data_IF_491544317570
#
_entry.id   IF_491544317570
#
_cell.length_a   1.000
_cell.length_b   1.000
_cell.length_c   1.000
_cell.angle_alpha   90.00
_cell.angle_beta   90.00
_cell.angle_gamma   90.00
#
_symmetry.space_group_name_H-M   'P 1'
#
loop_
_entity.id
_entity.type
_entity.pdbx_description
1 polymer ?
#
# COMPACT_ATOMS: atom_id res chain seq x y z
N UNK A 1 15.67 3.50 8.71
CA UNK A 1 15.15 3.40 6.84
C UNK A 1 13.83 2.72 6.83
N UNK A 2 12.25 4.02 6.63
CA UNK A 2 11.25 3.28 6.47
C UNK A 2 10.95 2.69 5.08
N UNK A 3 10.36 1.38 4.80
CA UNK A 3 10.27 0.78 3.94
C UNK A 3 8.48 0.64 3.34
N UNK A 4 7.98 1.36 2.19
CA UNK A 4 7.15 1.72 1.77
C UNK A 4 6.45 0.89 0.91
N UNK A 5 5.60 0.08 0.61
CA UNK A 5 4.76 -0.51 -0.74
C UNK A 5 4.06 0.36 -1.06
N UNK A 6 3.69 0.49 -2.22
CA UNK A 6 2.73 1.06 -3.08
C UNK A 6 2.49 0.04 -3.91
N UNK A 7 0.92 -0.31 -3.75
CA UNK A 7 0.14 -0.68 -4.92
C UNK A 7 -1.27 -0.58 -5.91
N UNK A 8 -1.20 -0.43 -6.75
CA UNK A 8 -2.05 0.86 -7.85
C UNK A 8 -1.84 -0.29 -9.32
N UNK A 9 -2.81 -0.39 -9.82
CA UNK A 9 -3.38 -1.73 -11.19
C UNK A 9 -3.11 -0.47 -11.91
N UNK A 10 -3.20 0.81 -11.92
CA UNK A 10 -3.03 2.07 -12.76
C UNK A 10 -1.76 2.91 -12.60
N UNK A 11 -0.99 2.45 -13.63
CA UNK A 11 0.33 2.95 -13.52
C UNK A 11 0.35 4.27 -13.52
N UNK A 12 -0.59 5.30 -13.80
CA UNK A 12 -0.71 7.14 -13.05
C UNK A 12 -0.99 7.24 -12.33
N UNK A 13 -1.62 6.22 -11.09
CA UNK A 13 -1.82 6.38 -9.93
C UNK A 13 -0.48 6.03 -9.45
N UNK A 14 -0.12 4.98 -9.52
CA UNK A 14 1.28 4.63 -8.84
C UNK A 14 2.58 5.54 -8.93
N UNK A 15 2.36 5.92 -9.95
CA UNK A 15 3.40 6.81 -10.25
C UNK A 15 3.31 8.71 -9.97
N UNK A 16 2.04 8.43 -9.97
CA UNK A 16 1.58 9.77 -8.67
C UNK A 16 2.05 9.90 -7.25
N UNK A 17 1.19 8.56 -7.07
CA UNK A 17 1.59 8.21 -5.37
C UNK A 17 2.91 8.18 -5.00
N UNK A 18 4.11 7.85 -5.63
CA UNK A 18 5.31 7.28 -5.95
C UNK A 18 5.88 9.08 -6.04
N UNK A 19 5.55 9.79 -6.85
CA UNK A 19 6.11 11.00 -6.43
C UNK A 19 6.03 12.01 -5.16
N UNK A 20 4.41 11.97 -4.95
CA UNK A 20 3.96 12.75 -3.64
C UNK A 20 5.05 11.86 -2.71
N UNK A 21 4.89 10.83 -2.18
CA UNK A 21 5.65 10.34 -1.38
C UNK A 21 7.10 10.64 -1.44
N UNK A 22 8.11 10.47 -2.50
CA UNK A 22 9.31 11.11 -3.09
C UNK A 22 9.75 12.63 -2.23
N UNK A 23 8.43 13.71 -2.85
CA UNK A 23 8.57 14.97 -2.48
C UNK A 23 8.23 14.99 -1.12
N UNK A 24 7.65 14.04 -0.06
CA UNK A 24 7.41 14.04 1.01
C UNK A 24 8.46 13.96 2.08
N UNK A 25 9.63 13.05 1.36
CA UNK A 25 10.86 12.71 1.82
C UNK A 25 12.05 13.63 1.62
N UNK A 26 11.86 14.03 0.04
CA UNK A 26 12.87 15.70 -0.12
C UNK A 26 12.69 16.53 1.14
N UNK A 27 11.64 16.98 1.38
CA UNK A 27 11.39 17.92 2.01
C UNK A 27 11.42 17.88 3.50
N UNK A 28 11.69 16.26 4.15
CA UNK A 28 12.30 15.79 5.17
C UNK A 28 13.45 14.76 5.02
N UNK A 29 14.60 15.87 4.94
CA UNK A 29 16.27 14.75 4.71
C UNK A 29 16.15 13.75 5.90
N UNK A 30 16.14 13.92 7.40
CA UNK A 30 16.19 13.66 8.74
C UNK A 30 15.44 12.34 8.27
N UNK A 31 14.20 12.19 7.29
CA UNK A 31 13.54 10.68 7.38
C UNK A 31 13.95 10.26 6.24
N UNK A 32 14.84 8.73 6.55
CA UNK A 32 15.42 8.04 5.40
C UNK A 32 13.76 6.95 5.20
N UNK A 33 13.23 7.25 4.14
CA UNK A 33 12.45 6.11 3.30
C UNK A 33 12.96 5.52 1.82
N UNK A 34 12.46 4.19 1.71
CA UNK A 34 12.32 3.45 0.45
C UNK A 34 11.21 3.12 0.15
N UNK A 35 10.85 4.04 -1.17
CA UNK A 35 9.16 3.30 -1.69
C UNK A 35 9.53 2.30 -2.73
N UNK A 36 8.48 1.22 -2.88
CA UNK A 36 8.95 -0.39 -3.49
C UNK A 36 7.05 0.00 -4.38
N UNK A 37 7.52 -0.08 -6.00
CA UNK A 37 5.88 -0.01 -6.28
C UNK A 37 5.78 -1.69 -7.08
N UNK A 38 4.10 -1.36 -6.62
CA UNK A 38 3.67 -2.97 -7.08
C UNK A 38 2.35 -2.19 -8.59
N UNK A 39 2.40 -3.41 -9.28
CA UNK A 39 1.30 -2.86 -10.24
C UNK A 39 0.05 -4.40 -10.07
N UNK A 40 0.25 -5.15 -8.55
CA UNK A 40 -0.64 -6.32 -8.87
C UNK A 40 -0.92 -6.54 -7.47
N UNK A 41 -1.75 -6.86 -6.39
CA UNK A 41 -1.98 -7.11 -5.33
C UNK A 41 -1.26 -8.35 -5.45
N UNK A 42 -0.96 -9.31 -6.16
CA UNK A 42 0.14 -10.47 -6.47
C UNK A 42 1.32 -9.95 -6.12
N UNK A 43 1.79 -9.26 -6.98
CA UNK A 43 3.26 -8.93 -6.83
C UNK A 43 3.57 -8.46 -5.52
N UNK A 44 2.65 -7.87 -5.23
CA UNK A 44 3.09 -7.21 -3.35
C UNK A 44 2.99 -8.17 -2.38
N UNK A 45 2.35 -9.38 -2.24
CA UNK A 45 2.29 -10.23 -1.10
C UNK A 45 3.21 -10.88 -1.32
N UNK A 46 3.72 -11.30 -2.99
CA UNK A 46 4.65 -12.06 -2.88
C UNK A 46 6.65 -11.30 -2.43
N UNK A 47 6.58 -10.04 -2.54
CA UNK A 47 7.37 -8.70 -2.39
C UNK A 47 7.51 -8.55 -0.82
N UNK A 48 6.48 -8.56 -0.71
CA UNK A 48 6.20 -8.68 1.13
C UNK A 48 7.14 -9.56 1.85
N UNK A 49 6.28 -11.34 1.43
CA UNK A 49 7.05 -12.01 1.64
C UNK A 49 8.31 -12.45 1.66
N UNK A 50 9.15 -11.95 0.20
CA UNK A 50 10.64 -12.17 -0.03
C UNK A 50 11.27 -11.02 1.11
N UNK A 51 11.06 -9.80 1.09
CA UNK A 51 11.54 -8.58 1.98
C UNK A 51 11.16 -8.62 3.53
N UNK A 52 10.46 -9.62 3.82
CA UNK A 52 10.34 -9.26 5.19
C UNK A 52 9.41 -8.61 5.99
N UNK A 53 8.57 -8.23 5.11
CA UNK A 53 7.79 -7.10 4.97
C UNK A 53 7.94 -6.12 5.02
N UNK A 54 6.91 -4.85 5.10
CA UNK A 54 7.34 -3.57 5.01
C UNK A 54 6.24 -3.04 6.05
N UNK A 55 7.30 -1.56 6.56
CA UNK A 55 6.54 -0.72 7.24
C UNK A 55 5.12 -0.23 7.28
N UNK A 56 4.71 -0.14 5.53
CA UNK A 56 3.68 1.00 5.30
C UNK A 56 3.61 0.21 3.52
N UNK A 57 1.79 -0.14 3.71
CA UNK A 57 1.27 -0.40 2.62
C UNK A 57 0.10 0.88 2.64
N UNK A 58 0.29 1.40 1.28
CA UNK A 58 -0.42 1.82 0.32
C UNK A 58 -0.96 1.41 -0.77
N UNK A 59 -2.32 1.38 -0.49
CA UNK A 59 -3.07 -0.21 -1.45
C UNK A 59 -4.27 0.63 -2.33
N UNK A 60 -4.51 0.61 -3.51
CA UNK A 60 -5.87 0.43 -3.84
C UNK A 60 -6.71 -0.14 -4.10
N UNK A 61 -8.25 -0.22 -3.60
CA UNK A 61 -8.81 -1.21 -3.00
C UNK A 61 -9.32 -1.68 -4.68
N UNK A 62 -9.50 -1.17 -5.61
CA UNK A 62 -10.22 -1.84 -6.95
C UNK A 62 -9.21 -2.16 -8.08
N UNK A 63 -8.20 -3.36 -7.53
CA UNK A 63 -7.81 -3.99 -8.29
C UNK A 63 -8.38 -5.22 -9.13
N UNK A 64 -7.92 -5.28 -10.30
CA UNK A 64 -8.04 -6.53 -11.05
C UNK A 64 -7.72 -7.86 -9.93
N UNK A 65 -8.01 -9.03 -10.54
CA UNK A 65 -7.80 -10.29 -9.94
C UNK A 65 -7.64 -10.43 -8.43
N UNK A 66 -6.83 -9.35 -7.38
CA UNK A 66 -6.91 -9.81 -6.02
C UNK A 66 -7.20 -8.06 -6.16
N UNK A 67 -8.84 -7.82 -5.36
CA UNK A 67 -9.15 -6.39 -4.53
C UNK A 67 -7.84 -5.98 -3.34
N UNK A 68 -8.05 -4.84 -3.27
CA UNK A 68 -6.73 -4.24 -1.96
C UNK A 68 -6.85 -5.17 -1.07
N UNK A 69 -8.26 -5.32 -0.29
CA UNK A 69 -8.75 -5.97 0.80
C UNK A 69 -8.59 -6.76 0.71
N UNK A 70 -8.82 -7.93 0.03
CA UNK A 70 -8.54 -9.20 -0.37
C UNK A 70 -6.44 -9.59 -0.34
N UNK A 71 -6.07 -8.53 -0.74
CA UNK A 71 -4.33 -8.27 -0.66
C UNK A 71 -4.21 -8.04 0.76
N UNK A 72 -4.66 -6.97 1.33
CA UNK A 72 -4.97 -7.00 2.24
C UNK A 72 -4.72 -7.69 3.90
N UNK A 73 -5.81 -8.44 3.56
CA UNK A 73 -6.10 -9.73 4.42
C UNK A 73 -5.10 -10.97 4.20
N UNK A 74 -4.43 -11.09 2.92
CA UNK A 74 -3.34 -11.90 3.11
C UNK A 74 -1.89 -11.23 3.62
N UNK A 75 -1.55 -9.88 3.40
CA UNK A 75 -0.51 -9.46 4.06
C UNK A 75 -0.47 -9.31 5.70
N UNK A 76 -1.96 -9.49 5.95
CA UNK A 76 -1.95 -9.69 7.72
C UNK A 76 -1.57 -10.98 7.92
N UNK A 77 -2.36 -12.10 6.98
CA UNK A 77 -1.99 -13.46 7.20
C UNK A 77 -0.34 -14.43 7.41
N UNK A 78 0.24 -13.42 6.89
CA UNK A 78 1.74 -13.61 6.74
C UNK A 78 2.26 -13.07 7.94
N UNK A 79 2.10 -12.38 9.09
CA UNK A 79 2.48 -12.05 9.96
C UNK A 79 2.82 -10.79 10.39
N UNK A 80 3.04 -10.08 9.29
CA UNK A 80 4.15 -8.70 8.92
C UNK A 80 3.08 -7.46 9.21
N UNK A 81 3.76 -6.66 10.74
CA UNK A 81 2.96 -5.72 10.95
C UNK A 81 2.59 -4.60 10.80
N UNK A 82 2.90 -4.65 9.27
CA UNK A 82 3.38 -3.38 8.47
C UNK A 82 2.12 -2.67 8.83
N UNK A 83 1.82 -1.27 8.74
CA UNK A 83 0.50 -0.61 8.60
C UNK A 83 0.04 -0.23 7.05
N UNK A 84 -1.39 -0.52 7.05
CA UNK A 84 -2.16 -0.53 5.99
C UNK A 84 -2.92 0.81 5.98
N UNK A 85 -2.50 1.37 4.43
CA UNK A 85 -3.58 2.55 3.99
C UNK A 85 -4.26 2.30 2.86
N UNK A 86 -5.51 2.00 2.59
CA UNK A 86 -6.13 2.56 1.37
C UNK A 86 -6.60 3.74 0.44
N UNK A 87 -6.03 3.72 -0.47
CA UNK A 87 -6.00 5.03 -0.83
C UNK A 87 -6.69 4.58 -2.70
N UNK A 88 -8.67 4.81 -2.37
CA UNK A 88 -8.88 4.40 -3.60
C UNK A 88 -9.84 5.91 -3.71
N UNK A 89 -10.29 5.54 -5.25
CA UNK A 89 -11.42 6.83 -5.93
C UNK A 89 -13.18 6.25 -4.89
N UNK A 90 -13.30 5.18 -4.68
CA UNK A 90 -14.60 4.29 -4.96
C UNK A 90 -14.95 4.79 -3.54
N UNK A 91 -15.91 5.42 -4.14
CA UNK A 91 -16.63 6.18 -2.92
C UNK A 91 -17.49 5.06 -1.78
N UNK A 92 -17.53 3.63 -1.91
CA UNK A 92 -18.39 2.64 -1.21
C UNK A 92 -17.38 1.59 -0.94
N UNK A 93 -16.17 1.72 -0.23
CA UNK A 93 -15.62 0.27 0.44
C UNK A 93 -15.25 1.16 1.52
N UNK A 94 -15.56 2.13 2.27
CA UNK A 94 -15.18 2.84 3.97
C UNK A 94 -15.68 1.60 4.68
N UNK A 95 -17.23 0.86 4.85
CA UNK A 95 -17.48 -0.34 5.52
C UNK A 95 -16.21 -1.65 5.67
N UNK A 96 -15.81 -1.77 4.83
CA UNK A 96 -14.52 -3.07 4.44
C UNK A 96 -13.46 -2.91 5.02
N UNK A 97 -13.12 -1.67 5.28
CA UNK A 97 -11.64 -1.06 5.54
C UNK A 97 -11.43 -1.20 7.07
N UNK A 98 -12.71 -1.93 7.53
CA UNK A 98 -12.69 -1.85 9.55
C UNK A 98 -12.73 -3.29 9.74
N UNK A 99 -12.32 -4.16 8.81
CA UNK A 99 -12.74 -5.53 8.91
C UNK A 99 -10.82 -5.92 8.95
N UNK A 100 -10.10 -4.52 8.39
CA UNK A 100 -8.67 -5.40 8.24
C UNK A 100 -7.70 -4.13 9.19
N UNK A 101 -8.28 -3.64 9.66
CA UNK A 101 -7.88 -2.26 10.69
C UNK A 101 -7.00 -1.22 9.62
N UNK A 102 -7.35 -0.90 8.56
CA UNK A 102 -6.80 0.04 8.03
C UNK A 102 -7.27 1.41 7.96
N UNK A 103 -6.58 2.31 7.90
CA UNK A 103 -6.67 3.78 8.21
C UNK A 103 -7.52 4.31 6.92
N UNK A 104 -8.37 5.40 7.40
CA UNK A 104 -9.29 5.85 6.25
C UNK A 104 -9.26 6.86 6.32
N UNK A 105 -8.63 7.76 5.41
CA UNK A 105 -8.89 9.72 5.18
C UNK A 105 -9.19 10.27 4.05
N UNK A 106 -10.43 10.45 3.67
CA UNK A 106 -11.08 11.33 2.61
C UNK A 106 -9.99 12.46 2.39
#
# INVERSE_FOLDING_TARGET
>A
MLKIAVCDDQETHLKKTAGLLNSYFDARPALEGKVTLFNSGRSLVEGAAEQGGFDLYVLDILMPEYNGIETGRRLRKLGEGGEIIYLTNANDFAADSYDVRAFFIC
#
